data_IF_697210864109
#
_entry.id   IF_697210864109
#
_cell.length_a   1.000
_cell.length_b   1.000
_cell.length_c   1.000
_cell.angle_alpha   90.00
_cell.angle_beta   90.00
_cell.angle_gamma   90.00
#
_symmetry.space_group_name_H-M   'P 1'
#
loop_
_entity.id
_entity.type
_entity.pdbx_description
1 polymer ?
#
# COMPACT_ATOMS: atom_id res chain seq x y z
N UNK A 1 -1.12 -10.83 -17.63
CA UNK A 1 -1.63 -11.46 -16.25
C UNK A 1 -3.57 -11.81 -16.06
N UNK A 2 -3.44 -13.34 -15.59
CA UNK A 2 -4.81 -13.88 -15.44
C UNK A 2 -5.56 -13.71 -14.05
N UNK A 3 -6.31 -13.53 -14.01
CA UNK A 3 -6.53 -13.39 -12.41
C UNK A 3 -7.54 -14.45 -12.26
N UNK A 4 -7.57 -15.39 -11.26
CA UNK A 4 -8.94 -16.22 -10.62
C UNK A 4 -9.03 -16.09 -9.18
N UNK A 5 -9.90 -15.62 -8.60
CA UNK A 5 -10.30 -15.29 -7.75
C UNK A 5 -11.16 -16.02 -7.09
N UNK A 6 -11.49 -16.92 -6.45
CA UNK A 6 -12.81 -17.88 -6.21
C UNK A 6 -13.22 -16.92 -4.70
N UNK A 7 -12.67 -16.35 -4.00
CA UNK A 7 -12.91 -15.76 -2.64
C UNK A 7 -13.50 -14.16 -3.16
N UNK A 8 -13.51 -13.88 -3.72
CA UNK A 8 -14.09 -12.14 -4.39
C UNK A 8 -13.67 -11.32 -3.21
N UNK A 9 -14.81 -11.48 -2.09
CA UNK A 9 -14.80 -10.29 -0.86
C UNK A 9 -15.80 -11.30 -0.05
N UNK A 10 -15.00 -10.99 2.12
CA UNK A 10 -16.16 -11.20 2.50
C UNK A 10 -16.50 -10.08 3.43
N UNK A 11 -17.25 -9.83 4.78
CA UNK A 11 -17.61 -8.60 5.47
C UNK A 11 -16.06 -8.24 5.85
N UNK A 12 -16.26 -6.76 5.53
CA UNK A 12 -15.06 -6.63 6.37
C UNK A 12 -15.56 -5.44 7.43
N UNK A 13 -16.86 -5.88 8.67
CA UNK A 13 -16.78 -5.53 9.74
C UNK A 13 -18.08 -6.14 9.94
N UNK A 14 -18.30 -6.25 11.14
CA UNK A 14 -19.23 -7.27 12.56
C UNK A 14 -20.10 -6.12 13.03
N UNK A 15 -21.66 -5.76 13.02
CA UNK A 15 -22.27 -5.08 14.18
C UNK A 15 -22.10 -6.18 15.47
N UNK A 16 -21.70 -5.41 16.52
CA UNK A 16 -21.72 -6.09 17.81
C UNK A 16 -21.92 -4.90 18.97
N UNK A 17 -23.23 -6.00 19.91
CA UNK A 17 -23.85 -4.73 20.65
C UNK A 17 -22.99 -4.96 21.98
N UNK A 18 -22.83 -3.53 22.23
CA UNK A 18 -22.20 -3.29 23.32
C UNK A 18 -22.75 -3.58 24.10
N UNK A 19 -22.12 -3.57 25.79
CA UNK A 19 -22.70 -3.52 27.50
C UNK A 19 -23.64 -2.71 27.33
N UNK A 20 -23.58 -1.17 26.94
CA UNK A 20 -24.38 -0.29 27.37
C UNK A 20 -25.96 -0.36 26.18
N UNK A 21 -25.60 -1.09 25.54
CA UNK A 21 -27.13 -1.30 24.73
C UNK A 21 -27.04 -1.13 23.06
N UNK A 22 -25.72 0.13 22.73
CA UNK A 22 -25.84 0.23 21.37
C UNK A 22 -25.12 -0.73 20.70
N UNK A 23 -25.36 -0.25 19.55
CA UNK A 23 -24.18 -1.07 18.43
C UNK A 23 -23.26 -0.17 17.80
N UNK A 24 -22.17 -1.19 17.66
CA UNK A 24 -20.76 -0.67 17.08
C UNK A 24 -20.46 -1.46 16.06
N UNK A 25 -19.80 -0.97 15.03
CA UNK A 25 -19.19 -1.97 13.79
C UNK A 25 -17.76 -1.70 14.03
N UNK A 26 -17.35 -3.02 14.20
CA UNK A 26 -16.10 -3.42 14.41
C UNK A 26 -15.57 -3.82 13.07
N UNK A 27 -14.02 -4.03 12.69
CA UNK A 27 -13.56 -4.49 11.50
C UNK A 27 -12.94 -5.46 11.49
N UNK A 28 -13.08 -6.71 10.75
CA UNK A 28 -12.93 -8.51 10.60
C UNK A 28 -11.57 -8.47 10.43
N UNK A 29 -10.30 -8.68 10.99
CA UNK A 29 -8.83 -8.93 10.60
C UNK A 29 -9.05 -10.45 9.77
N UNK A 30 -8.64 -10.57 8.94
CA UNK A 30 -8.13 -11.61 7.87
C UNK A 30 -6.89 -12.13 7.35
N UNK A 31 -6.43 -13.89 7.75
CA UNK A 31 -5.13 -13.98 7.56
C UNK A 31 -5.24 -14.79 6.32
N UNK A 32 -3.83 -14.22 5.82
CA UNK A 32 -3.39 -14.88 4.56
C UNK A 32 -1.99 -14.76 4.00
N UNK A 33 -1.94 -15.80 3.50
CA UNK A 33 -0.78 -16.17 2.94
C UNK A 33 -0.48 -16.21 1.37
N UNK A 34 0.48 -15.13 1.42
CA UNK A 34 1.15 -15.21 -0.46
C UNK A 34 2.45 -15.94 -0.32
N UNK A 35 1.99 -16.78 -1.51
CA UNK A 35 2.72 -17.19 -2.24
C UNK A 35 3.34 -16.70 -3.76
N UNK A 36 4.79 -16.94 -3.86
CA UNK A 36 4.68 -16.74 -5.30
C UNK A 36 5.77 -18.06 -5.72
N UNK A 37 5.75 -18.55 -7.00
CA UNK A 37 5.52 -19.54 -7.42
C UNK A 37 5.92 -20.34 -6.60
N UNK A 38 5.05 -20.83 -6.20
CA UNK A 38 4.66 -21.77 -5.02
C UNK A 38 5.57 -21.89 -3.65
N UNK A 39 6.25 -20.95 -3.52
CA UNK A 39 6.96 -20.65 -1.57
C UNK A 39 6.42 -19.99 -1.20
N UNK A 40 5.73 -20.05 -0.09
CA UNK A 40 5.54 -18.65 0.88
C UNK A 40 6.38 -17.37 1.05
N UNK A 41 5.56 -16.69 0.83
CA UNK A 41 6.56 -15.17 0.91
C UNK A 41 6.09 -14.33 1.91
N UNK A 42 4.49 -14.03 1.95
CA UNK A 42 4.53 -12.98 2.89
C UNK A 42 3.13 -13.72 3.69
N UNK A 43 3.20 -13.41 4.85
CA UNK A 43 2.01 -13.61 5.62
C UNK A 43 1.60 -12.06 6.16
N UNK A 44 0.28 -11.76 5.79
CA UNK A 44 -0.46 -10.83 6.15
C UNK A 44 -1.67 -10.73 6.58
N UNK A 45 -2.16 -9.60 7.66
CA UNK A 45 -3.11 -9.84 7.96
C UNK A 45 -4.07 -8.21 7.69
N UNK A 46 -4.67 -8.73 7.04
CA UNK A 46 -6.00 -7.32 6.45
C UNK A 46 -7.34 -7.59 6.28
N UNK A 47 -8.46 -6.36 5.97
CA UNK A 47 -9.51 -6.48 5.82
C UNK A 47 -9.62 -7.38 4.52
N UNK A 48 -10.70 -8.14 4.74
CA UNK A 48 -10.91 -9.72 3.75
C UNK A 48 -11.48 -9.36 2.46
N UNK A 49 -10.89 -7.90 1.64
CA UNK A 49 -11.30 -7.05 0.22
C UNK A 49 -10.22 -7.12 -0.75
N UNK A 50 -9.76 -6.90 -1.85
CA UNK A 50 -8.89 -6.65 -2.43
C UNK A 50 -7.73 -7.50 -2.22
N UNK A 51 -7.91 -9.58 -1.82
CA UNK A 51 -6.58 -9.22 -2.24
C UNK A 51 -5.60 -9.92 -2.92
N UNK A 52 -5.94 -10.01 -4.57
CA UNK A 52 -5.26 -9.70 -5.39
C UNK A 52 -4.65 -8.87 -5.79
N UNK A 53 -5.52 -7.64 -5.39
CA UNK A 53 -4.54 -6.03 -5.58
C UNK A 53 -3.52 -6.01 -4.06
N UNK A 54 -3.34 -6.14 -3.27
CA UNK A 54 -3.10 -6.28 -1.79
C UNK A 54 -1.71 -7.33 -2.62
N UNK A 55 -2.18 -8.23 -2.75
CA UNK A 55 -0.47 -9.21 -2.90
C UNK A 55 -0.04 -8.22 -3.99
N UNK A 56 -0.30 -8.16 -5.23
CA UNK A 56 0.27 -7.71 -6.51
C UNK A 56 1.02 -6.50 -6.04
N UNK A 57 0.26 -4.92 -5.58
CA UNK A 57 0.72 -4.05 -5.17
C UNK A 57 2.14 -4.20 -3.62
N UNK A 58 2.03 -5.25 -2.95
CA UNK A 58 2.91 -6.08 -2.01
C UNK A 58 4.46 -6.43 -2.68
N UNK A 59 4.29 -7.41 -3.82
CA UNK A 59 5.05 -7.84 -4.50
C UNK A 59 6.02 -6.50 -4.86
N UNK A 60 5.52 -4.92 -5.34
CA UNK A 60 6.24 -4.51 -5.92
C UNK A 60 6.66 -3.38 -5.37
N UNK A 61 6.24 -3.17 -3.89
CA UNK A 61 6.23 -2.59 -2.91
C UNK A 61 7.28 -2.63 -1.98
N UNK A 62 7.51 -4.18 -2.21
CA UNK A 62 8.35 -4.91 -1.84
C UNK A 62 9.68 -4.86 -2.51
N UNK A 63 9.38 -4.57 -3.74
CA UNK A 63 10.86 -4.42 -4.78
C UNK A 63 10.83 -6.75 -5.14
N UNK A 64 10.02 -7.05 -5.13
CA UNK A 64 9.78 -8.34 -5.52
C UNK A 64 9.62 -8.65 -6.89
N UNK A 65 8.90 -7.84 -7.46
CA UNK A 65 8.76 -7.15 -8.90
C UNK A 65 9.22 -5.79 -9.28
N UNK A 66 9.42 -5.41 -10.35
CA UNK A 66 9.78 -3.95 -11.02
C UNK A 66 8.15 -3.81 -11.71
N UNK A 67 7.65 -4.60 -12.75
CA UNK A 67 6.28 -4.21 -12.90
C UNK A 67 5.35 -6.03 -12.72
N UNK A 68 3.85 -5.06 -13.35
CA UNK A 68 3.01 -6.17 -13.16
C UNK A 68 2.85 -7.42 -14.47
N UNK A 69 3.95 -6.86 -15.47
CA UNK A 69 4.20 -7.77 -16.54
C UNK A 69 5.08 -8.89 -16.23
N UNK A 70 5.63 -8.83 -14.86
CA UNK A 70 6.50 -9.82 -14.47
C UNK A 70 5.50 -11.04 -14.24
N UNK A 71 3.98 -10.68 -13.62
CA UNK A 71 3.05 -11.64 -12.93
C UNK A 71 2.52 -12.11 -14.59
N UNK A 72 2.04 -13.41 -14.73
CA UNK A 72 1.58 -14.51 -15.43
C UNK A 72 0.20 -14.65 -14.91
N UNK A 73 -0.14 -15.20 -13.57
CA UNK A 73 -1.01 -15.43 -12.94
C UNK A 73 -1.25 -15.15 -11.22
N UNK A 74 -2.70 -14.64 -11.25
CA UNK A 74 -2.94 -14.39 -9.11
C UNK A 74 -3.89 -15.54 -8.90
N UNK A 75 -3.83 -16.14 -8.50
CA UNK A 75 -5.24 -17.10 -8.14
C UNK A 75 -5.33 -16.77 -6.31
N UNK A 76 -7.10 -16.51 -6.08
CA UNK A 76 -6.86 -16.63 -4.39
C UNK A 76 -7.80 -17.80 -3.97
N UNK A 77 -7.94 -19.10 -3.12
CA UNK A 77 -8.81 -19.60 -2.70
C UNK A 77 -10.08 -19.45 -2.23
N UNK A 78 -10.83 -19.92 -2.17
CA UNK A 78 -12.50 -20.06 -2.08
C UNK A 78 -12.23 -19.26 -0.32
N UNK A 79 -11.68 -19.99 0.25
CA UNK A 79 -11.56 -19.36 1.87
C UNK A 79 -10.89 -18.07 2.33
N UNK A 80 -10.06 -17.65 1.04
CA UNK A 80 -9.02 -16.12 0.84
C UNK A 80 -8.06 -16.37 1.83
N UNK A 81 -7.51 -17.21 2.22
CA UNK A 81 -6.23 -18.03 2.93
C UNK A 81 -4.99 -18.08 2.38
N UNK A 82 -4.93 -18.07 1.13
CA UNK A 82 -4.17 -18.33 0.45
C UNK A 82 -4.44 -17.57 -0.90
N UNK A 83 -3.04 -16.65 -1.14
CA UNK A 83 -3.28 -15.94 -2.58
C UNK A 83 -2.00 -16.33 -3.10
N UNK A 84 -1.43 -16.95 -4.70
CA UNK A 84 -0.71 -17.64 -5.35
C UNK A 84 -0.66 -16.35 -6.59
N UNK A 85 0.72 -16.41 -6.51
CA UNK A 85 0.89 -15.19 -7.93
C UNK A 85 2.13 -15.91 -8.37
N UNK A 86 1.70 -16.15 -9.92
CA UNK A 86 3.06 -17.04 -10.61
C UNK A 86 3.82 -16.15 -11.64
N UNK A 87 4.78 -15.49 -11.47
CA UNK A 87 5.72 -14.86 -12.36
C UNK A 87 6.25 -15.94 -13.67
N UNK A 88 6.85 -15.25 -14.44
CA UNK A 88 7.13 -15.56 -16.08
C UNK A 88 8.73 -15.97 -15.48
N UNK A 89 9.12 -15.74 -14.69
CA UNK A 89 10.69 -15.99 -14.39
C UNK A 89 10.87 -16.42 -12.87
N UNK A 90 11.77 -17.29 -12.35
CA UNK A 90 12.07 -17.68 -10.94
C UNK A 90 12.44 -16.63 -10.28
N UNK A 91 12.37 -16.78 -8.95
CA UNK A 91 12.86 -15.78 -8.14
C UNK A 91 14.67 -15.93 -7.41
N UNK A 92 14.83 -15.34 -7.61
CA UNK A 92 16.47 -15.33 -7.89
C UNK A 92 17.00 -14.95 -5.86
N UNK A 93 17.28 -16.41 -5.24
CA UNK A 93 17.61 -16.08 -3.83
C UNK A 93 18.91 -14.81 -3.65
N UNK A 94 18.61 -14.31 -2.47
CA UNK A 94 19.53 -13.39 -1.86
C UNK A 94 20.60 -14.06 -0.97
N UNK A 95 21.93 -13.97 -0.96
CA UNK A 95 22.45 -14.33 0.54
C UNK A 95 22.10 -13.45 1.62
N UNK A 96 22.41 -14.26 2.70
CA UNK A 96 21.68 -13.35 3.51
C UNK A 96 21.78 -12.00 4.25
N UNK A 97 20.80 -11.19 4.18
CA UNK A 97 21.50 -9.91 4.55
C UNK A 97 20.00 -9.30 6.03
N UNK A 98 20.76 -8.70 6.73
CA UNK A 98 19.92 -7.94 7.77
C UNK A 98 18.29 -7.90 7.56
N UNK A 99 17.21 -9.22 7.92
CA UNK A 99 16.00 -8.55 7.78
C UNK A 99 15.79 -6.94 8.63
N UNK A 100 15.26 -6.31 7.52
CA UNK A 100 15.06 -4.68 8.82
C UNK A 100 13.57 -4.93 8.92
N UNK A 101 13.39 -4.47 10.23
CA UNK A 101 11.72 -4.98 11.57
C UNK A 101 11.12 -3.71 10.82
N UNK A 102 10.00 -4.24 9.89
CA UNK A 102 8.97 -2.92 9.86
C UNK A 102 7.62 -2.46 11.31
N UNK A 103 8.16 -1.29 10.87
CA UNK A 103 7.63 -0.73 12.15
C UNK A 103 5.77 -1.03 11.99
N UNK A 104 5.21 -1.72 11.35
CA UNK A 104 4.15 -2.42 11.27
C UNK A 104 3.53 -2.52 12.13
N UNK A 105 2.61 -1.95 13.06
CA UNK A 105 1.85 -2.93 13.75
C UNK A 105 1.13 -4.51 14.23
N UNK A 106 0.59 -4.38 12.28
CA UNK A 106 -0.16 -5.87 11.88
C UNK A 106 0.77 -6.62 11.75
N UNK A 107 0.83 -8.44 12.10
CA UNK A 107 1.17 -8.89 11.96
C UNK A 107 2.24 -9.65 10.53
N UNK A 108 2.24 -8.76 9.97
CA UNK A 108 2.86 -8.95 8.14
C UNK A 108 4.22 -8.99 8.06
N UNK A 109 4.83 -10.18 7.84
CA UNK A 109 5.69 -11.38 8.07
C UNK A 109 6.47 -11.36 6.61
N UNK A 110 7.78 -11.15 6.16
CA UNK A 110 7.98 -11.76 4.95
C UNK A 110 8.63 -13.50 5.56
N UNK A 111 8.02 -14.33 5.02
CA UNK A 111 8.71 -15.79 5.33
C UNK A 111 9.36 -16.32 3.84
N UNK A 112 9.98 -17.64 4.42
CA UNK A 112 10.51 -18.24 3.40
C UNK A 112 12.17 -17.77 3.26
N UNK A 113 13.25 -18.15 2.31
CA UNK A 113 14.35 -17.51 2.24
C UNK A 113 14.20 -16.11 1.71
N UNK A 114 15.11 -15.26 2.05
CA UNK A 114 15.35 -13.80 1.30
C UNK A 114 15.64 -13.95 -0.17
N UNK A 115 14.84 -13.21 -0.54
CA UNK A 115 15.14 -12.88 -2.24
C UNK A 115 15.84 -11.33 -2.81
N UNK A 116 15.99 -11.74 -4.04
CA UNK A 116 16.89 -10.35 -4.35
C UNK A 116 15.54 -9.47 -4.59
N UNK A 117 15.52 -8.16 -4.00
CA UNK A 117 15.06 -7.22 -4.13
C UNK A 117 15.53 -5.78 -5.00
N UNK A 118 14.64 -5.19 -5.41
CA UNK A 118 14.60 -4.61 -6.97
C UNK A 118 15.41 -3.25 -6.19
N UNK A 119 16.45 -2.58 -6.56
CA UNK A 119 17.09 -1.07 -6.02
C UNK A 119 15.76 -0.47 -5.77
N UNK A 120 16.29 1.05 -4.78
CA UNK A 120 15.73 2.22 -5.05
C UNK A 120 15.87 2.57 -5.92
N UNK A 121 15.12 3.40 -6.85
CA UNK A 121 15.52 4.42 -7.66
C UNK A 121 14.68 6.24 -8.00
N UNK A 122 15.25 6.95 -8.33
CA UNK A 122 14.91 8.12 -8.21
C UNK A 122 13.35 7.91 -9.21
N UNK A 123 12.68 8.74 -8.52
CA UNK A 123 11.02 8.57 -9.22
C UNK A 123 10.71 9.56 -9.99
N UNK A 124 10.27 9.62 -11.07
CA UNK A 124 9.97 10.85 -11.85
C UNK A 124 9.31 12.24 -10.83
N UNK A 125 9.99 13.18 -11.79
CA UNK A 125 9.00 14.42 -11.16
C UNK A 125 7.64 14.52 -11.76
N UNK A 126 6.49 14.99 -10.97
CA UNK A 126 5.20 15.47 -11.44
C UNK A 126 4.90 17.09 -10.87
N UNK A 127 4.27 17.63 -11.75
CA UNK A 127 4.01 19.11 -11.33
C UNK A 127 2.18 19.09 -10.89
N UNK A 128 2.92 18.57 -9.11
CA UNK A 128 1.19 18.48 -8.27
C UNK A 128 0.68 19.58 -7.99
N UNK A 129 -0.39 19.73 -8.78
CA UNK A 129 -0.95 20.85 -8.34
C UNK A 129 -1.69 21.09 -6.92
N UNK A 130 -2.07 22.16 -6.70
CA UNK A 130 -2.63 22.66 -5.42
C UNK A 130 -4.42 21.87 -5.06
N UNK A 131 -4.64 22.10 -6.58
CA UNK A 131 -6.16 21.78 -6.55
C UNK A 131 -6.55 20.14 -6.42
N UNK A 132 -5.32 19.19 -6.79
CA UNK A 132 -5.18 17.74 -6.29
C UNK A 132 -5.06 17.74 -5.60
N UNK A 133 -4.20 18.20 -4.08
CA UNK A 133 -3.86 18.10 -2.87
C UNK A 133 -5.16 18.43 -2.32
N UNK A 134 -6.18 19.13 -2.37
CA UNK A 134 -7.22 19.64 -2.15
C UNK A 134 -8.53 18.94 -2.22
N UNK A 135 -8.61 18.09 -3.82
CA UNK A 135 -9.39 17.26 -3.75
C UNK A 135 -9.12 15.62 -2.82
N UNK A 136 -7.92 15.58 -2.60
CA UNK A 136 -7.81 14.32 -1.82
C UNK A 136 -7.70 14.83 -0.48
N UNK A 137 -7.61 15.99 0.00
CA UNK A 137 -7.73 15.98 1.37
C UNK A 137 -9.20 16.01 1.51
N UNK A 138 -10.20 16.89 0.92
CA UNK A 138 -11.41 16.73 0.38
C UNK A 138 -12.46 15.22 0.63
N UNK A 139 -11.60 14.44 -0.36
CA UNK A 139 -12.23 13.02 -0.13
C UNK A 139 -12.13 12.26 1.24
N UNK A 140 -10.63 12.53 1.38
CA UNK A 140 -9.85 12.21 2.87
C UNK A 140 -11.44 12.74 4.12
N UNK A 141 -11.41 13.54 4.20
CA UNK A 141 -12.17 13.94 5.20
C UNK A 141 -13.81 13.49 5.17
N UNK A 142 -14.36 13.16 4.03
CA UNK A 142 -15.78 12.35 3.59
C UNK A 142 -15.78 11.24 4.10
N UNK A 143 -14.44 10.66 4.01
CA UNK A 143 -13.98 8.87 4.80
C UNK A 143 -14.92 7.94 3.65
N UNK A 144 -14.05 6.87 3.59
CA UNK A 144 -14.58 5.71 2.91
C UNK A 144 -15.60 4.82 3.56
N UNK A 145 -16.61 4.01 3.01
CA UNK A 145 -17.62 3.21 3.52
C UNK A 145 -17.03 2.32 5.09
N UNK A 146 -15.98 1.48 5.24
CA UNK A 146 -15.83 1.17 6.16
C UNK A 146 -15.06 1.77 7.37
N UNK A 147 -14.07 2.95 6.82
CA UNK A 147 -14.23 3.92 8.00
C UNK A 147 -14.89 4.81 8.53
N UNK A 148 -16.18 4.97 7.94
CA UNK A 148 -17.28 5.80 8.32
C UNK A 148 -17.74 5.10 9.29
N UNK A 149 -17.74 3.77 9.09
CA UNK A 149 -18.32 2.35 9.63
C UNK A 149 -17.49 2.19 11.22
N UNK A 150 -16.64 2.62 11.03
CA UNK A 150 -15.68 1.68 12.16
C UNK A 150 -14.72 2.29 12.62
N UNK A 151 -14.73 3.87 12.56
CA UNK A 151 -13.75 4.66 12.76
C UNK A 151 -11.95 4.07 12.74
N UNK A 152 -12.15 3.04 12.44
CA UNK A 152 -10.54 1.84 12.73
C UNK A 152 -9.87 1.34 11.48
N UNK A 153 -10.10 1.80 10.49
CA UNK A 153 -9.06 1.81 9.16
C UNK A 153 -8.29 2.82 8.71
N UNK A 154 -7.55 2.64 7.73
CA UNK A 154 -6.66 3.68 7.05
C UNK A 154 -7.24 2.98 5.65
N UNK A 155 -6.98 4.41 5.40
CA UNK A 155 -7.35 4.84 3.74
C UNK A 155 -6.21 5.46 2.55
N UNK A 156 -6.02 4.70 1.72
CA UNK A 156 -5.22 5.06 0.53
C UNK A 156 -5.40 6.00 -0.83
N UNK A 157 -5.97 6.74 -1.30
CA UNK A 157 -6.26 7.09 -2.29
C UNK A 157 -5.16 7.39 -3.55
N UNK A 158 -5.29 6.81 -4.88
CA UNK A 158 -5.03 7.48 -5.69
C UNK A 158 -5.17 8.22 -6.70
N UNK A 159 -4.49 9.41 -6.99
CA UNK A 159 -5.18 10.76 -8.15
C UNK A 159 -4.55 10.64 -9.01
N UNK A 160 -5.04 9.97 -10.36
CA UNK A 160 -4.31 10.67 -12.16
C UNK A 160 -5.16 11.65 -12.09
N UNK A 161 -4.54 12.51 -13.21
CA UNK A 161 -4.79 13.19 -14.14
C UNK A 161 -6.01 14.21 -13.38
N UNK A 162 -5.77 15.06 -12.19
CA UNK A 162 -6.25 15.34 -10.90
C UNK A 162 -7.63 14.84 -10.78
N UNK A 163 -7.76 13.49 -10.99
CA UNK A 163 -8.98 12.35 -10.41
C UNK A 163 -8.75 11.19 -9.65
N UNK A 164 -9.50 10.90 -8.71
CA UNK A 164 -9.49 9.81 -8.12
C UNK A 164 -9.53 8.58 -8.81
N UNK A 165 -8.66 7.61 -8.99
CA UNK A 165 -8.65 6.86 -10.05
C UNK A 165 -9.02 5.48 -8.89
N UNK A 166 -8.76 5.75 -7.92
CA UNK A 166 -8.78 4.57 -6.34
C UNK A 166 -8.70 5.06 -5.21
N UNK A 167 -9.42 4.50 -4.45
CA UNK A 167 -9.50 4.57 -3.08
C UNK A 167 -9.24 3.00 -2.37
N UNK A 168 -8.53 3.10 -1.13
CA UNK A 168 -8.18 1.60 -0.84
C UNK A 168 -8.36 1.36 0.84
N UNK A 169 -9.21 1.23 1.54
CA UNK A 169 -8.97 0.38 2.89
C UNK A 169 -8.90 -0.91 3.66
N UNK A 170 -8.07 -0.54 4.72
CA UNK A 170 -7.04 -1.40 4.78
C UNK A 170 -7.28 -1.31 6.88
N UNK A 171 -6.98 -2.44 7.83
CA UNK A 171 -7.02 -2.32 9.21
C UNK A 171 -5.26 -2.06 9.30
N UNK A 172 -4.19 -2.08 7.98
CA UNK A 172 -3.40 -2.31 7.96
C UNK A 172 -2.86 -0.79 7.14
N UNK A 173 -2.01 0.39 7.64
CA UNK A 173 -1.55 1.28 6.42
C UNK A 173 -1.09 1.13 5.86
N UNK A 174 0.12 0.09 5.65
CA UNK A 174 0.54 -0.69 4.40
C UNK A 174 -0.09 -1.50 3.89
N UNK A 175 -1.01 -2.11 4.59
CA UNK A 175 -2.01 -3.30 2.98
C UNK A 175 -2.90 -1.94 2.82
N UNK A 176 -3.42 -1.13 3.15
CA UNK A 176 -4.54 0.20 2.49
C UNK A 176 -3.61 0.77 1.17
N UNK A 177 -2.01 1.05 1.09
CA UNK A 177 -1.17 1.25 0.15
C UNK A 177 -1.15 0.57 -0.86
N UNK A 178 -0.58 -1.06 -0.45
CA UNK A 178 -0.47 -1.97 -1.04
C UNK A 178 -1.72 -2.11 -2.12
N UNK A 179 -2.94 -2.39 -1.71
CA UNK A 179 -4.21 -2.11 -2.31
C UNK A 179 -4.41 -1.03 -3.34
N UNK A 180 -3.57 0.36 -3.54
CA UNK A 180 -4.22 0.91 -3.95
C UNK A 180 -3.32 0.87 -5.16
N UNK A 181 -1.67 1.02 -4.61
CA UNK A 181 -1.01 0.22 -5.76
C UNK A 181 -1.35 -0.63 -6.99
N UNK A 182 -2.07 -1.71 -5.68
CA UNK A 182 -1.87 -2.98 -6.68
C UNK A 182 -3.24 -2.88 -8.02
N UNK A 183 -4.25 -2.05 -7.58
CA UNK A 183 -5.36 -1.26 -8.07
C UNK A 183 -4.72 -0.59 -9.15
N UNK A 184 -4.01 0.40 -9.28
CA UNK A 184 -3.45 1.14 -9.75
C UNK A 184 -2.54 0.00 -11.52
N UNK A 185 -2.02 -0.79 -11.20
CA UNK A 185 -1.37 -1.92 -11.83
C UNK A 185 -2.21 -2.72 -12.33
N UNK A 186 -3.17 -3.25 -11.73
CA UNK A 186 -4.47 -4.10 -12.44
C UNK A 186 -5.35 -3.04 -13.77
N UNK A 187 -5.41 -1.75 -13.55
CA UNK A 187 -6.04 -0.80 -14.30
C UNK A 187 -5.05 -0.72 -15.68
N UNK A 188 -4.01 -1.28 -15.52
CA UNK A 188 -2.83 -0.45 -16.32
C UNK A 188 -2.12 0.71 -16.69
N UNK A 189 -2.48 1.80 -15.42
CA UNK A 189 -2.29 2.92 -15.16
C UNK A 189 -0.72 3.23 -14.91
N UNK A 190 0.01 4.13 -15.43
CA UNK A 190 1.61 4.43 -14.83
C UNK A 190 1.61 4.78 -13.63
N UNK A 191 2.17 3.91 -12.46
CA UNK A 191 2.25 4.64 -11.40
C UNK A 191 3.07 6.07 -11.48
N UNK A 192 3.83 6.48 -12.38
CA UNK A 192 4.15 7.36 -12.60
C UNK A 192 3.66 9.06 -12.96
N UNK A 193 2.61 8.41 -12.97
CA UNK A 193 1.72 9.82 -13.31
C UNK A 193 0.57 9.97 -11.89
N UNK A 194 1.29 9.31 -11.30
CA UNK A 194 -0.08 8.73 -10.03
C UNK A 194 0.20 10.07 -8.66
N UNK A 195 -0.44 10.34 -8.20
CA UNK A 195 -0.26 10.76 -6.51
C UNK A 195 -0.77 9.72 -5.54
N UNK A 196 -0.34 9.53 -4.80
CA UNK A 196 -0.64 8.51 -3.14
C UNK A 196 -1.24 9.76 -1.94
N UNK A 197 -2.39 9.38 -1.58
CA UNK A 197 -2.26 9.75 -0.39
C UNK A 197 -2.66 8.86 0.63
N UNK A 198 -2.36 9.04 1.68
CA UNK A 198 -2.39 8.11 2.98
C UNK A 198 -2.81 8.61 4.11
N UNK A 199 -3.96 7.93 4.86
CA UNK A 199 -4.47 8.28 6.44
C UNK A 199 -3.48 8.42 7.01
N UNK A 200 -2.73 7.40 7.31
CA UNK A 200 -1.89 6.97 8.11
C UNK A 200 -0.41 7.40 8.44
N UNK A 201 0.25 7.22 9.56
CA UNK A 201 1.83 7.82 9.62
C UNK A 201 2.67 7.33 8.52
N UNK A 202 3.91 7.97 8.30
CA UNK A 202 4.41 8.06 7.04
C UNK A 202 6.20 7.73 7.40
N UNK A 203 6.21 6.76 7.94
CA UNK A 203 7.71 6.62 8.50
C UNK A 203 8.70 6.07 7.36
N UNK A 204 10.10 5.47 7.16
CA UNK A 204 10.75 5.34 6.44
C UNK A 204 10.39 4.24 5.41
N UNK A 205 9.67 3.11 6.10
CA UNK A 205 9.32 1.69 5.09
C UNK A 205 7.86 2.56 4.39
N UNK A 206 6.95 2.84 4.37
CA UNK A 206 5.83 4.02 3.80
C UNK A 206 6.88 4.55 2.60
N UNK A 207 7.36 5.40 2.93
CA UNK A 207 8.35 6.05 2.13
C UNK A 207 9.34 5.23 0.73
N UNK A 208 9.73 4.36 1.35
CA UNK A 208 10.70 3.42 0.48
C UNK A 208 8.86 2.63 -0.10
N UNK A 209 8.31 1.87 -0.23
CA UNK A 209 6.86 1.43 -0.47
C UNK A 209 6.75 2.38 -2.14
N UNK A 210 6.53 3.94 -1.22
CA UNK A 210 6.01 4.81 -2.87
C UNK A 210 7.10 5.32 -3.42
N UNK A 211 8.16 4.94 -3.28
CA UNK A 211 9.89 5.17 -4.24
C UNK A 211 9.94 4.07 -5.19
N UNK A 212 9.84 2.68 -4.31
CA UNK A 212 10.08 1.48 -5.15
C UNK A 212 8.44 1.36 -5.91
N UNK A 213 7.34 1.97 -5.96
CA UNK A 213 6.02 1.93 -6.55
C UNK A 213 6.15 2.89 -7.67
N UNK A 214 7.21 3.72 -7.38
CA UNK A 214 7.65 4.98 -8.97
C UNK A 214 6.65 5.78 -8.83
N UNK A 215 6.04 6.18 -7.81
CA UNK A 215 5.12 7.43 -7.60
C UNK A 215 5.93 8.65 -7.29
N UNK A 216 5.58 9.43 -8.09
CA UNK A 216 5.95 10.71 -7.60
C UNK A 216 5.72 12.12 -6.63
N UNK A 217 4.61 11.29 -5.77
CA UNK A 217 4.25 12.31 -4.90
C UNK A 217 3.57 11.70 -3.78
N UNK A 218 3.75 11.81 -2.86
CA UNK A 218 3.39 11.19 -1.74
C UNK A 218 2.16 12.11 -0.64
N UNK A 219 1.16 12.56 -0.40
CA UNK A 219 0.37 12.99 0.48
C UNK A 219 -0.26 12.43 1.34
N UNK A 220 0.10 13.22 3.15
CA UNK A 220 -0.15 12.32 4.44
C UNK A 220 -1.17 13.22 5.08
N UNK A 221 -2.14 13.22 5.57
CA UNK A 221 -2.86 13.40 6.78
C UNK A 221 -1.81 13.61 7.81
N UNK A 222 -0.71 13.15 7.76
CA UNK A 222 -0.27 13.10 9.36
C UNK A 222 1.27 13.76 8.96
N UNK A 223 2.22 14.55 9.70
CA UNK A 223 3.64 14.60 9.74
C UNK A 223 4.55 13.37 9.18
N UNK A 224 5.44 13.17 8.38
CA UNK A 224 6.66 12.31 8.45
C UNK A 224 7.59 12.30 9.70
N UNK A 225 8.63 11.72 9.29
CA UNK A 225 9.74 11.72 10.87
C UNK A 225 10.91 12.53 9.37
N UNK A 226 11.92 12.67 10.35
CA UNK A 226 12.94 13.40 9.80
C UNK A 226 13.72 12.49 8.80
N UNK A 227 13.80 11.26 8.51
CA UNK A 227 14.19 10.12 8.31
C UNK A 227 13.43 9.81 6.86
N UNK A 228 12.10 10.20 7.10
CA UNK A 228 11.64 9.83 5.75
C UNK A 228 11.60 11.21 4.70
N UNK A 229 11.44 12.46 5.44
CA UNK A 229 11.96 13.12 4.49
C UNK A 229 13.72 13.04 4.02
N UNK A 230 14.70 12.92 4.78
CA UNK A 230 15.96 12.61 4.00
C UNK A 230 15.60 11.40 2.87
N UNK A 231 14.81 10.48 3.20
CA UNK A 231 14.51 9.25 2.30
C UNK A 231 14.28 9.65 0.93
N UNK A 232 13.08 10.35 1.17
CA UNK A 232 12.09 11.69 -0.12
C UNK A 232 12.89 12.39 -0.94
N UNK A 233 13.98 12.92 -0.25
CA UNK A 233 14.24 13.92 -0.65
C UNK A 233 15.48 12.96 -1.97
N UNK A 234 16.19 12.56 -1.33
CA UNK A 234 17.38 11.62 -2.03
C UNK A 234 16.82 10.56 -3.33
N UNK A 235 15.30 10.43 -3.38
CA UNK A 235 15.15 9.86 -4.44
C UNK A 235 14.31 10.87 -4.98
N UNK A 236 14.22 11.89 -4.80
CA UNK A 236 13.14 12.93 -5.54
C UNK A 236 11.47 12.73 -5.57
N UNK A 237 11.18 11.80 -4.43
CA UNK A 237 10.15 11.83 -3.75
C UNK A 237 9.38 13.31 -3.19
N UNK A 238 8.43 13.63 -3.94
CA UNK A 238 7.58 14.92 -3.46
C UNK A 238 6.49 14.45 -2.00
N UNK A 239 7.39 15.12 -1.05
CA UNK A 239 6.36 15.04 0.22
C UNK A 239 5.54 16.02 0.63
N UNK A 240 3.85 15.64 0.65
CA UNK A 240 3.03 16.98 0.95
C UNK A 240 1.91 16.45 2.66
N UNK A 241 2.12 17.21 3.16
CA UNK A 241 1.50 16.99 4.41
C UNK A 241 0.26 18.04 4.70
N UNK A 242 -0.68 17.52 4.56
CA UNK A 242 -2.29 18.47 4.88
C UNK A 242 -2.44 19.27 3.52
N UNK A 243 -3.15 20.45 3.70
CA UNK A 243 -3.05 21.07 2.85
C UNK A 243 -2.02 22.15 2.66
N UNK A 244 -0.91 21.64 2.70
CA UNK A 244 0.46 22.79 3.00
C UNK A 244 1.48 22.28 1.71
N UNK A 245 2.06 23.24 1.03
CA UNK A 245 3.15 22.75 0.36
C UNK A 245 3.97 21.82 0.54
N UNK A 246 4.99 21.36 -0.64
CA UNK A 246 5.50 20.48 -0.33
C UNK A 246 6.67 20.24 0.75
N UNK A 247 6.80 19.98 2.01
CA UNK A 247 7.44 19.59 2.84
C UNK A 247 9.20 19.33 1.91
N UNK A 248 9.90 20.38 2.18
CA UNK A 248 11.44 19.88 1.87
C UNK A 248 11.86 20.29 3.39
N UNK A 249 13.14 19.40 4.06
CA UNK A 249 14.15 19.99 5.06
C UNK A 249 14.81 21.12 4.50
N UNK A 250 14.81 22.05 5.53
CA UNK A 250 15.67 23.37 5.18
C UNK A 250 17.02 22.47 5.28
N UNK A 251 18.19 23.56 4.88
CA UNK A 251 19.35 22.99 5.35
C UNK A 251 19.97 23.04 6.46
N UNK A 252 20.28 21.68 7.63
CA UNK A 252 20.59 21.76 8.42
C UNK A 252 21.75 22.91 8.24
N UNK A 253 21.83 24.07 9.14
CA UNK A 253 22.85 24.60 9.62
C UNK A 253 24.03 23.72 9.52
N UNK A 254 25.25 23.92 9.25
CA UNK A 254 26.73 23.20 9.60
C UNK A 254 27.00 23.57 11.05
#
# INVERSE_FOLDING_TARGET
MQINDLFGAAAAFETVRMPDGTEAAIPTEHAAVIYVNEQPAFRVVCTPQLLPQLALGRLLTEGWIASAEEVEQISVCAEGLKVNIYLNHPLTARRAAAQEVSSCCTDNVALGSPVEVQPLRTVPHLDVQPEWVDALAAAMSAGLPLYQATHAVHSCFVLHEGRILCACEDIGRHNALDKAVGNVLLAGVSLSECVLYTSGRVPMDMVRKAIRAGVPALVSKTMPTVQSLELAAEYGLQFVCGRKHPLTLKERAK
#
